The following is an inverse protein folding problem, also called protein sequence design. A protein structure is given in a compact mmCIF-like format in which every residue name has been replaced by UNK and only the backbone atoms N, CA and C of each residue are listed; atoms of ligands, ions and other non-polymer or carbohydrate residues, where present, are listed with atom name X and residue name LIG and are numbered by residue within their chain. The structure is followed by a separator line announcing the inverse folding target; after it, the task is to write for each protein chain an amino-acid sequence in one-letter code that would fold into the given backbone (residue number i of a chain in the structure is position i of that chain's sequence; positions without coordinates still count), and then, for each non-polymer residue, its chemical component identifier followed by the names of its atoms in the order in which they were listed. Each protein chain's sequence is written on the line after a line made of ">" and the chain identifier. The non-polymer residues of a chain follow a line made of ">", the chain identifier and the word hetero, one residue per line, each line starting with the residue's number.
data_IF_570283581217
#
_entry.id   IF_570283581217
#
_cell.length_a   1.000
_cell.length_b   1.000
_cell.length_c   1.000
_cell.angle_alpha   90.00
_cell.angle_beta   90.00
_cell.angle_gamma   90.00
#
_symmetry.space_group_name_H-M   'P 1'
#
loop_
_entity.id
_entity.type
_entity.pdbx_description
1 polymer ?
#
# COMPACT_ATOMS: atom_id res chain seq x y z
N UNK A 1 -50.26 -33.75 -8.07
CA UNK A 1 -51.18 -32.31 -8.94
C UNK A 1 -50.04 -31.54 -9.23
N UNK A 2 -48.55 -31.31 -10.08
CA UNK A 2 -48.30 -30.29 -9.94
C UNK A 2 -47.65 -30.50 -11.94
N UNK A 3 -47.89 -29.34 -12.38
CA UNK A 3 -47.75 -29.54 -14.21
C UNK A 3 -46.50 -29.15 -14.73
N UNK A 4 -45.82 -30.22 -15.42
CA UNK A 4 -44.82 -29.90 -16.58
C UNK A 4 -44.86 -28.62 -17.19
N UNK A 5 -43.88 -27.76 -17.23
CA UNK A 5 -43.48 -26.15 -18.34
C UNK A 5 -42.95 -27.02 -19.22
N UNK A 6 -42.75 -27.52 -19.91
CA UNK A 6 -41.97 -27.46 -21.37
C UNK A 6 -41.48 -26.16 -21.62
N UNK A 7 -39.57 -26.01 -21.28
CA UNK A 7 -39.42 -25.12 -22.37
C UNK A 7 -38.62 -25.22 -23.81
N UNK A 8 -39.38 -24.44 -24.39
CA UNK A 8 -38.56 -24.42 -26.22
C UNK A 8 -36.90 -24.41 -26.28
N UNK A 9 -36.53 -24.46 -26.96
CA UNK A 9 -35.63 -24.65 -27.08
C UNK A 9 -35.55 -23.49 -28.36
N UNK A 10 -34.91 -22.25 -28.52
CA UNK A 10 -34.55 -21.53 -29.48
C UNK A 10 -33.32 -20.18 -28.74
N UNK A 11 -32.07 -20.57 -29.67
CA UNK A 11 -30.89 -19.20 -29.73
C UNK A 11 -30.00 -19.71 -28.86
N UNK A 12 -29.34 -19.73 -29.84
CA UNK A 12 -27.44 -19.79 -29.31
C UNK A 12 -26.99 -18.82 -28.54
N UNK A 13 -27.22 -18.66 -27.08
CA UNK A 13 -26.04 -17.85 -26.41
C UNK A 13 -25.48 -18.85 -24.92
N UNK A 14 -24.23 -19.14 -25.46
CA UNK A 14 -23.44 -19.65 -24.34
C UNK A 14 -23.51 -18.57 -23.14
N UNK A 15 -24.72 -18.89 -22.58
CA UNK A 15 -24.20 -18.78 -20.92
C UNK A 15 -23.78 -19.78 -20.42
N UNK A 16 -22.26 -19.51 -20.04
CA UNK A 16 -21.47 -20.25 -19.28
C UNK A 16 -22.22 -20.17 -17.39
N UNK A 17 -22.48 -20.98 -17.15
CA UNK A 17 -23.45 -20.67 -15.90
C UNK A 17 -22.66 -20.31 -15.19
N UNK A 18 -23.29 -19.39 -14.26
CA UNK A 18 -23.02 -18.63 -12.51
C UNK A 18 -23.19 -19.83 -11.57
N UNK A 19 -23.69 -20.94 -12.12
CA UNK A 19 -23.81 -21.73 -11.08
C UNK A 19 -23.16 -22.98 -10.99
N UNK A 20 -21.69 -23.31 -11.88
CA UNK A 20 -20.94 -24.18 -12.04
C UNK A 20 -19.61 -23.21 -11.61
N UNK A 21 -19.90 -22.10 -11.58
CA UNK A 21 -18.47 -21.09 -10.65
C UNK A 21 -19.00 -21.32 -9.44
N UNK A 22 -19.77 -21.47 -8.74
CA UNK A 22 -19.97 -21.42 -7.06
C UNK A 22 -19.13 -23.00 -6.40
N UNK A 23 -19.69 -24.14 -7.62
CA UNK A 23 -19.43 -25.57 -6.97
C UNK A 23 -17.65 -25.93 -7.31
N UNK A 24 -17.30 -24.60 -7.63
CA UNK A 24 -15.30 -24.88 -8.06
C UNK A 24 -15.03 -23.93 -6.84
N UNK A 25 -15.36 -22.91 -6.63
CA UNK A 25 -14.66 -22.00 -5.41
C UNK A 25 -13.79 -21.19 -6.01
N UNK A 26 -13.67 -20.58 -7.07
CA UNK A 26 -13.49 -19.70 -8.35
C UNK A 26 -14.21 -18.51 -8.48
N UNK A 27 -13.89 -17.41 -7.46
CA UNK A 27 -14.51 -16.38 -7.69
C UNK A 27 -14.43 -15.36 -8.96
N UNK A 28 -14.89 -15.50 -9.65
CA UNK A 28 -14.33 -14.41 -10.64
C UNK A 28 -14.97 -12.82 -10.90
N UNK A 29 -14.02 -11.89 -11.11
CA UNK A 29 -14.39 -10.83 -10.65
C UNK A 29 -14.62 -10.23 -12.14
N UNK A 30 -15.41 -8.71 -12.16
CA UNK A 30 -15.47 -8.10 -12.81
C UNK A 30 -14.60 -7.69 -13.25
N UNK A 31 -14.40 -6.68 -14.51
CA UNK A 31 -12.83 -5.85 -14.65
C UNK A 31 -12.99 -4.55 -13.47
N UNK A 32 -14.31 -4.02 -13.26
CA UNK A 32 -14.52 -2.70 -12.60
C UNK A 32 -14.20 -3.26 -11.32
N UNK A 33 -14.78 -4.44 -10.51
CA UNK A 33 -14.63 -5.03 -9.23
C UNK A 33 -13.28 -5.35 -8.71
N UNK A 34 -12.63 -5.96 -9.94
CA UNK A 34 -10.80 -6.09 -9.81
C UNK A 34 -10.18 -4.48 -9.54
N UNK A 35 -10.69 -3.26 -10.38
CA UNK A 35 -10.06 -2.23 -10.33
C UNK A 35 -10.24 -1.77 -9.22
N UNK A 36 -11.15 -1.74 -8.79
CA UNK A 36 -12.00 -0.85 -7.60
C UNK A 36 -11.22 -1.44 -6.13
N UNK A 37 -10.57 -3.07 -6.17
CA UNK A 37 -10.19 -3.77 -5.10
C UNK A 37 -8.63 -3.13 -4.82
N UNK A 38 -7.92 -2.93 -6.57
CA UNK A 38 -6.29 -2.40 -6.46
C UNK A 38 -6.61 -1.34 -5.82
N UNK A 39 -7.59 0.15 -6.38
CA UNK A 39 -7.54 1.01 -5.95
C UNK A 39 -7.72 1.09 -4.54
N UNK A 40 -8.26 0.29 -3.81
CA UNK A 40 -8.32 0.30 -1.99
C UNK A 40 -6.63 0.24 -1.57
N UNK A 41 -5.83 -0.32 -2.37
CA UNK A 41 -4.20 -1.46 -1.93
C UNK A 41 -3.72 -0.03 -1.96
N UNK A 42 -3.89 0.97 -3.33
CA UNK A 42 -3.70 1.93 -3.57
C UNK A 42 -4.32 3.47 -2.75
N UNK A 43 -5.11 3.46 -2.00
CA UNK A 43 -5.17 4.48 -0.90
C UNK A 43 -4.96 4.06 -0.08
N UNK A 44 -4.23 2.75 0.70
CA UNK A 44 -3.85 2.28 1.89
C UNK A 44 -1.97 2.99 1.67
N UNK A 45 -1.50 2.98 0.41
CA UNK A 45 -0.32 3.21 0.33
C UNK A 45 -0.10 4.87 0.32
N UNK A 46 -0.90 5.49 -0.56
CA UNK A 46 -1.13 6.79 -0.50
C UNK A 46 -0.57 7.20 1.17
N UNK A 47 -1.77 6.74 2.09
CA UNK A 47 -1.66 7.46 3.15
C UNK A 47 -0.58 7.13 4.34
N UNK A 48 -0.17 5.50 3.50
CA UNK A 48 1.02 5.19 4.21
C UNK A 48 2.51 6.42 3.51
N UNK A 49 2.58 6.70 2.87
CA UNK A 49 3.54 7.59 2.03
C UNK A 49 3.17 9.04 2.84
N UNK A 50 2.12 9.70 2.76
CA UNK A 50 1.96 10.96 3.70
C UNK A 50 2.29 11.18 4.71
N UNK A 51 1.64 10.17 5.41
CA UNK A 51 1.89 10.03 7.23
C UNK A 51 3.35 9.53 7.35
N UNK A 52 4.42 9.44 6.64
CA UNK A 52 6.05 8.79 6.44
C UNK A 52 6.74 10.66 5.99
N UNK A 53 5.82 11.05 4.70
CA UNK A 53 6.30 12.33 4.35
C UNK A 53 6.47 13.57 5.56
N UNK A 54 5.35 13.35 6.04
CA UNK A 54 4.94 14.15 7.60
C UNK A 54 5.94 14.28 8.55
N UNK A 55 6.05 12.78 8.49
CA UNK A 55 6.88 12.40 9.65
C UNK A 55 8.32 12.90 9.07
N UNK A 56 8.91 12.67 7.76
CA UNK A 56 10.04 13.05 7.43
C UNK A 56 10.20 14.71 7.59
N UNK A 57 9.15 15.65 7.13
CA UNK A 57 8.67 17.17 7.43
C UNK A 57 9.00 17.85 8.55
N UNK A 58 8.74 16.79 9.56
CA UNK A 58 9.25 17.51 11.24
C UNK A 58 10.54 17.10 11.57
N UNK A 59 10.86 15.88 11.13
CA UNK A 59 12.45 15.76 11.19
C UNK A 59 13.39 16.55 10.61
N UNK A 60 13.39 16.75 9.45
CA UNK A 60 13.98 17.73 8.68
C UNK A 60 13.95 19.44 8.85
N UNK A 61 12.40 19.51 9.18
CA UNK A 61 12.25 20.90 9.98
C UNK A 61 12.45 21.36 11.14
N UNK A 62 13.04 20.22 12.03
CA UNK A 62 13.62 20.07 13.23
C UNK A 62 14.77 20.76 13.31
N UNK A 63 15.65 20.63 12.20
CA UNK A 63 17.08 21.31 11.80
C UNK A 63 16.89 22.78 11.61
N UNK A 64 16.16 22.67 10.02
CA UNK A 64 15.90 24.18 9.59
C UNK A 64 15.10 24.78 10.41
N UNK A 65 13.96 24.48 10.76
CA UNK A 65 12.82 25.20 11.55
C UNK A 65 12.41 25.06 12.96
N UNK A 66 13.59 25.14 13.69
CA UNK A 66 14.14 24.35 14.84
C UNK A 66 13.08 25.67 15.88
N UNK A 67 13.54 26.82 15.68
CA UNK A 67 12.70 27.81 16.76
C UNK A 67 11.32 28.04 16.70
N UNK A 68 10.72 27.50 15.03
CA UNK A 68 9.50 27.55 14.85
C UNK A 68 8.89 26.06 15.28
N UNK A 69 9.26 24.86 15.11
CA UNK A 69 8.53 23.96 15.70
C UNK A 69 8.84 23.98 17.11
N UNK A 70 9.87 24.54 18.23
CA UNK A 70 10.02 24.74 19.26
C UNK A 70 8.76 25.42 20.03
N UNK A 71 7.69 26.28 19.55
CA UNK A 71 6.86 27.00 19.59
C UNK A 71 5.61 25.96 20.39
N UNK A 72 5.90 24.45 19.55
CA UNK A 72 4.89 23.72 19.98
C UNK A 72 5.84 22.51 20.21
N UNK A 73 6.21 22.61 20.61
CA UNK A 73 7.56 21.02 20.79
C UNK A 73 6.43 20.28 21.42
N UNK A 74 5.73 19.68 22.33
CA UNK A 74 5.01 18.61 22.56
C UNK A 74 4.34 18.59 21.67
N UNK A 75 3.65 19.46 20.92
CA UNK A 75 2.37 18.90 19.71
C UNK A 75 3.87 17.90 18.66
N UNK A 76 4.36 19.25 18.57
CA UNK A 76 5.41 18.06 17.22
C UNK A 76 6.60 16.31 17.80
N UNK A 77 6.34 16.46 18.86
CA UNK A 77 6.56 15.52 19.94
C UNK A 77 5.53 14.16 19.42
N UNK A 78 4.42 14.31 19.95
CA UNK A 78 3.40 13.45 20.09
C UNK A 78 2.99 13.04 18.70
N UNK A 79 2.70 14.42 17.49
CA UNK A 79 2.65 13.60 16.25
C UNK A 79 3.54 13.27 15.76
N UNK A 80 4.80 13.31 15.81
CA UNK A 80 6.12 12.32 15.73
C UNK A 80 5.52 10.65 15.61
N UNK A 81 5.16 10.51 16.96
CA UNK A 81 5.35 8.95 17.63
C UNK A 81 4.00 8.84 16.85
N UNK A 82 3.14 9.47 16.94
CA UNK A 82 1.57 8.83 16.00
C UNK A 82 1.31 8.97 14.59
N UNK A 83 2.80 9.51 13.86
CA UNK A 83 2.97 9.24 12.41
C UNK A 83 3.32 8.19 12.31
N UNK A 84 4.49 7.40 12.84
CA UNK A 84 5.52 6.35 12.75
C UNK A 84 4.40 5.18 12.94
N UNK A 85 3.59 5.23 14.39
CA UNK A 85 2.21 3.97 14.69
C UNK A 85 1.87 4.11 12.93
N UNK A 86 1.49 4.87 12.25
CA UNK A 86 0.45 4.93 11.34
C UNK A 86 0.90 4.76 10.32
N UNK A 87 2.06 5.19 9.19
CA UNK A 87 2.50 4.61 8.36
C UNK A 87 2.96 3.00 8.43
N UNK A 88 3.52 2.73 9.81
CA UNK A 88 3.99 1.64 10.02
C UNK A 88 3.05 0.61 9.84
N UNK A 89 1.92 0.72 10.32
CA UNK A 89 0.71 0.15 10.67
C UNK A 89 0.16 0.10 8.55
N UNK A 90 -0.02 0.94 8.33
CA UNK A 90 -0.75 1.08 6.52
C UNK A 90 0.27 0.22 5.59
N UNK A 91 1.04 0.06 6.20
CA UNK A 91 2.57 -0.90 5.04
C UNK A 91 2.35 -2.04 6.11
N UNK A 92 2.18 -2.46 6.67
CA UNK A 92 1.75 -3.83 7.64
C UNK A 92 1.18 -4.72 7.33
N UNK A 93 -0.50 -4.03 6.41
CA UNK A 93 -1.39 -4.24 6.42
C UNK A 93 -1.63 -4.97 4.56
N UNK A 94 -0.41 -3.91 3.47
CA UNK A 94 -0.22 -4.55 2.42
C UNK A 94 0.80 -5.84 2.34
N UNK A 95 1.28 -6.51 3.49
CA UNK A 95 2.42 -7.18 3.63
C UNK A 95 1.72 -8.55 4.88
N UNK A 96 1.12 -8.44 5.59
CA UNK A 96 0.98 -9.20 6.04
C UNK A 96 -0.07 -10.30 5.43
N UNK A 97 0.73 -11.61 5.04
CA UNK A 97 -0.15 -13.17 4.36
C UNK A 97 -1.24 -13.60 5.51
N UNK A 98 -0.99 -13.19 6.79
CA UNK A 98 -2.06 -13.75 7.61
C UNK A 98 -3.63 -13.50 7.43
N UNK A 99 -3.28 -12.27 6.71
CA UNK A 99 -4.95 -11.57 6.62
C UNK A 99 -5.37 -11.73 4.89
N UNK A 100 -6.49 -11.74 4.67
CA UNK A 100 -7.18 -12.31 3.37
C UNK A 100 -6.96 -10.53 2.48
N UNK A 101 -6.60 -9.89 2.85
CA UNK A 101 -6.43 -8.25 2.43
C UNK A 101 -4.67 -8.10 1.99
N UNK A 102 -3.51 -8.97 1.40
CA UNK A 102 -2.51 -8.15 1.23
C UNK A 102 -1.96 -8.08 -0.21
N UNK A 103 -1.09 -7.33 -0.44
CA UNK A 103 -0.05 -7.54 -1.89
C UNK A 103 0.07 -9.20 -2.26
N UNK A 104 0.59 -10.02 -1.55
CA UNK A 104 0.77 -11.28 -1.75
C UNK A 104 -0.18 -12.02 -2.13
N UNK A 105 -1.82 -12.09 -1.57
CA UNK A 105 -3.01 -12.05 -1.98
C UNK A 105 -3.60 -11.78 -3.16
N UNK A 106 -3.27 -10.37 -3.46
CA UNK A 106 -4.15 -9.59 -4.68
C UNK A 106 -3.06 -9.97 -6.02
N UNK A 107 -1.71 -10.65 -5.55
CA UNK A 107 -1.44 -11.22 -7.28
C UNK A 107 -1.63 -12.64 -7.17
N UNK A 108 -2.34 -12.99 -6.69
CA UNK A 108 -2.64 -14.46 -6.86
C UNK A 108 -4.10 -14.42 -6.90
N UNK A 109 -4.86 -13.43 -6.72
CA UNK A 109 -6.16 -12.82 -7.48
C UNK A 109 -6.20 -12.42 -8.98
N UNK A 110 -5.01 -11.33 -9.29
CA UNK A 110 -4.94 -10.93 -10.32
C UNK A 110 -4.57 -12.39 -11.31
N UNK A 111 -4.16 -13.17 -10.77
CA UNK A 111 -3.36 -14.60 -11.16
C UNK A 111 -4.46 -15.06 -11.70
N UNK A 112 -5.48 -15.36 -10.64
CA UNK A 112 -7.04 -15.70 -11.41
C UNK A 112 -7.90 -15.23 -12.38
N UNK A 113 -7.45 -14.14 -12.04
CA UNK A 113 -8.81 -13.18 -12.84
C UNK A 113 -7.81 -12.64 -14.05
N UNK A 114 -6.92 -12.95 -14.57
CA UNK A 114 -5.67 -12.79 -15.86
C UNK A 114 -6.77 -12.66 -17.09
N UNK A 115 -8.00 -13.40 -17.19
CA UNK A 115 -8.71 -12.66 -18.44
C UNK A 115 -8.99 -11.43 -18.76
N UNK A 116 -9.18 -10.73 -17.45
CA UNK A 116 -9.55 -9.67 -17.45
C UNK A 116 -8.62 -8.41 -17.94
N UNK A 117 -6.95 -8.84 -18.13
CA UNK A 117 -6.35 -7.84 -18.57
C UNK A 117 -6.01 -8.27 -20.02
N UNK A 118 -6.16 -6.76 -20.62
CA UNK A 118 -6.12 -7.03 -22.06
C UNK A 118 -4.42 -7.38 -22.73
N UNK A 119 -4.57 -8.37 -24.10
CA UNK A 119 -3.67 -8.68 -24.42
C UNK A 119 -2.63 -7.50 -25.40
N UNK A 120 -3.02 -6.28 -25.18
CA UNK A 120 -2.21 -4.86 -25.79
C UNK A 120 -0.93 -5.14 -24.61
N UNK A 121 0.43 -5.08 -25.57
CA UNK A 121 2.19 -5.13 -25.00
C UNK A 121 1.53 -3.91 -23.76
N UNK A 122 2.00 -3.91 -22.49
CA UNK A 122 1.58 -2.87 -21.74
C UNK A 122 2.93 -2.60 -21.54
N UNK A 123 3.23 -1.18 -21.14
CA UNK A 123 4.11 -0.62 -20.99
C UNK A 123 4.39 -0.42 -19.17
N UNK A 124 4.87 -1.67 -18.15
CA UNK A 124 4.86 -1.20 -17.13
C UNK A 124 6.65 -1.11 -16.88
N UNK A 125 6.85 0.59 -16.28
CA UNK A 125 8.09 0.91 -15.29
C UNK A 125 7.67 0.79 -14.13
N UNK A 126 8.82 -0.06 -13.64
CA UNK A 126 8.89 -0.44 -12.53
C UNK A 126 10.69 -0.20 -12.35
N UNK A 127 10.63 0.52 -11.47
CA UNK A 127 12.07 0.75 -10.70
C UNK A 127 13.09 1.65 -11.54
N UNK A 128 13.17 1.78 -12.57
CA UNK A 128 14.36 2.67 -13.60
C UNK A 128 14.51 1.48 -14.91
N UNK A 129 13.59 1.33 -15.38
CA UNK A 129 13.78 0.92 -17.30
C UNK A 129 13.25 -0.39 -17.26
N UNK A 130 12.72 -1.68 -16.67
CA UNK A 130 12.02 -2.84 -17.10
C UNK A 130 10.73 -2.92 -17.57
N UNK A 131 10.89 -2.64 -18.88
CA UNK A 131 9.71 -2.64 -19.91
C UNK A 131 9.06 -4.29 -19.28
N UNK A 132 8.31 -4.45 -19.44
CA UNK A 132 7.19 -5.88 -19.17
C UNK A 132 6.19 -5.66 -19.72
N UNK A 133 6.23 -7.12 -21.29
CA UNK A 133 5.04 -7.05 -21.83
C UNK A 133 4.21 -7.93 -21.66
N UNK A 134 3.86 -8.78 -20.55
CA UNK A 134 2.85 -9.66 -19.90
C UNK A 134 2.45 -9.66 -18.69
N UNK A 135 1.15 -9.74 -18.20
CA UNK A 135 0.58 -9.98 -16.58
C UNK A 135 1.57 -10.97 -16.33
N UNK A 136 1.94 -12.24 -16.48
CA UNK A 136 3.14 -13.58 -15.77
C UNK A 136 3.90 -12.96 -15.80
N UNK A 137 5.23 -11.93 -16.14
CA UNK A 137 6.02 -11.28 -16.18
C UNK A 137 6.03 -10.68 -15.03
N UNK A 138 4.95 -9.63 -15.11
CA UNK A 138 4.81 -8.76 -14.21
C UNK A 138 4.66 -9.56 -12.80
N UNK A 139 3.73 -10.41 -12.54
CA UNK A 139 3.31 -11.04 -11.27
C UNK A 139 4.59 -11.84 -10.48
N UNK A 140 4.94 -12.38 -11.49
CA UNK A 140 6.69 -13.27 -11.53
C UNK A 140 7.51 -11.60 -10.61
N UNK A 141 7.74 -10.93 -11.40
CA UNK A 141 9.00 -10.01 -10.85
C UNK A 141 8.60 -9.51 -9.76
N UNK A 142 6.92 -9.22 -9.43
CA UNK A 142 6.36 -8.76 -7.96
C UNK A 142 6.88 -9.85 -7.19
N UNK A 143 6.79 -10.63 -7.32
CA UNK A 143 6.63 -12.06 -6.35
C UNK A 143 8.48 -11.99 -5.54
N UNK A 144 9.16 -12.23 -6.97
CA UNK A 144 10.48 -11.99 -6.67
C UNK A 144 10.99 -10.74 -6.09
N UNK A 145 10.60 -9.42 -6.07
CA UNK A 145 11.27 -8.19 -5.41
C UNK A 145 10.59 -7.79 -4.13
N UNK A 146 9.03 -8.40 -3.72
CA UNK A 146 8.65 -9.18 -2.63
C UNK A 146 9.68 -9.87 -1.94
N UNK A 147 10.26 -10.86 -2.45
CA UNK A 147 11.18 -11.99 -1.75
C UNK A 147 12.57 -11.18 -1.07
N UNK A 148 12.80 -10.38 -2.27
CA UNK A 148 13.61 -9.20 -1.92
C UNK A 148 14.00 -8.72 -0.38
N UNK A 149 12.37 -8.27 -0.34
CA UNK A 149 12.75 -7.66 0.88
C UNK A 149 11.97 -8.26 2.13
N UNK A 150 12.03 -9.58 2.11
CA UNK A 150 11.49 -10.57 3.01
C UNK A 150 12.08 -9.87 4.69
N UNK A 151 13.26 -9.68 4.51
CA UNK A 151 13.89 -9.69 6.35
C UNK A 151 13.17 -8.04 6.68
N UNK A 152 13.02 -6.99 5.74
CA UNK A 152 12.12 -6.28 6.37
C UNK A 152 10.74 -6.53 6.26
N UNK A 153 9.83 -7.38 5.68
CA UNK A 153 8.83 -7.48 6.25
C UNK A 153 9.00 -8.45 6.98
N UNK A 154 9.59 -9.22 7.30
CA UNK A 154 9.27 -9.75 9.22
C UNK A 154 10.07 -8.83 9.79
N UNK A 155 10.65 -8.25 9.44
CA UNK A 155 10.92 -6.85 10.93
C UNK A 155 10.21 -6.54 11.20
N UNK A 156 9.18 -5.55 9.98
CA UNK A 156 8.26 -4.88 10.38
C UNK A 156 7.01 -5.91 10.83
N UNK A 157 6.54 -7.16 10.74
CA UNK A 157 5.17 -7.63 11.00
C UNK A 157 5.77 -7.79 12.83
N UNK A 158 7.07 -8.23 12.76
CA UNK A 158 7.51 -8.18 14.31
C UNK A 158 7.50 -7.21 15.06
N UNK A 159 7.68 -6.11 14.69
CA UNK A 159 7.13 -4.77 15.36
C UNK A 159 6.14 -4.10 15.46
N UNK A 160 4.77 -4.32 14.54
CA UNK A 160 3.83 -4.96 14.82
C UNK A 160 3.39 -5.88 15.69
N UNK A 161 3.39 -7.16 15.57
CA UNK A 161 3.07 -8.12 16.72
C UNK A 161 3.34 -7.54 18.40
N UNK A 162 4.62 -7.28 18.14
CA UNK A 162 5.26 -7.06 19.49
C UNK A 162 5.15 -5.46 20.26
N UNK A 163 4.91 -4.52 19.44
CA UNK A 163 4.80 -3.00 19.85
C UNK A 163 3.33 -2.57 19.58
N UNK A 164 3.09 -2.28 18.01
CA UNK A 164 1.57 -1.39 17.88
C UNK A 164 0.60 -2.23 18.21
N UNK A 165 0.39 -3.59 17.82
CA UNK A 165 -0.61 -4.54 18.41
C UNK A 165 -1.16 -5.09 19.49
N UNK A 166 -0.05 -5.29 20.05
CA UNK A 166 0.52 -6.29 21.41
C UNK A 166 1.39 -5.87 21.80
N UNK A 167 0.89 -4.98 23.64
CA UNK A 167 1.76 -4.91 24.54
C UNK A 167 2.74 -5.60 25.13
N UNK A 168 3.34 -6.31 24.30
CA UNK A 168 4.35 -7.17 24.96
C UNK A 168 5.44 -6.86 26.14
N UNK A 169 5.33 -7.26 27.11
CA UNK A 169 6.26 -6.23 28.70
C UNK A 169 7.94 -6.73 28.07
N UNK A 170 8.37 -6.86 27.12
CA UNK A 170 9.53 -6.82 26.83
C UNK A 170 10.18 -5.49 26.21
N UNK A 171 8.84 -4.90 25.54
CA UNK A 171 9.27 -3.70 25.13
C UNK A 171 8.40 -2.85 25.51
N UNK A 172 7.77 -2.85 26.25
CA UNK A 172 6.62 -1.69 26.83
C UNK A 172 7.55 -0.93 27.40
N UNK A 173 8.95 -0.99 28.31
CA UNK A 173 9.77 -0.07 29.04
C UNK A 173 11.05 0.27 28.23
N UNK A 174 11.00 -0.38 26.99
CA UNK A 174 12.51 -0.37 26.24
C UNK A 174 12.52 -0.35 24.45
N UNK A 175 11.56 0.86 24.18
CA UNK A 175 11.43 1.02 22.46
C UNK A 175 12.64 0.74 22.12
N UNK A 176 14.33 1.38 22.46
CA UNK A 176 15.57 0.99 21.80
C UNK A 176 15.49 -0.71 21.39
N UNK A 177 15.45 -1.60 22.25
CA UNK A 177 15.56 -2.99 21.85
C UNK A 177 14.35 -3.32 21.22
N UNK A 178 13.47 -2.82 20.30
CA UNK A 178 12.77 -2.99 19.32
C UNK A 178 13.47 -2.69 18.28
N UNK A 179 14.19 -1.66 18.11
CA UNK A 179 15.03 -1.43 17.00
C UNK A 179 15.89 -2.31 16.97
N UNK A 180 16.51 -2.95 17.56
CA UNK A 180 17.38 -3.87 17.89
C UNK A 180 16.81 -5.09 17.21
N UNK A 181 16.44 -5.57 18.28
CA UNK A 181 15.76 -6.51 17.50
C UNK A 181 14.85 -7.12 16.18
N UNK A 182 14.20 -5.78 15.91
CA UNK A 182 13.79 -5.80 14.47
C UNK A 182 14.03 -4.25 13.82
N UNK A 183 14.89 -4.53 13.16
CA UNK A 183 15.73 -3.42 12.56
C UNK A 183 14.46 -3.09 11.04
N UNK A 184 14.20 -1.95 11.30
CA UNK A 184 13.89 -1.02 9.83
C UNK A 184 14.25 0.72 10.15
N UNK A 185 14.92 0.80 8.75
CA UNK A 185 15.34 2.13 9.12
C UNK A 185 14.57 2.72 7.49
N UNK A 186 14.76 4.24 7.40
CA UNK A 186 13.83 4.76 6.76
C UNK A 186 14.16 4.17 4.92
N UNK A 187 15.47 3.60 4.65
CA UNK A 187 15.67 3.11 3.21
C UNK A 187 14.54 2.15 3.22
N UNK A 188 14.45 0.93 4.31
CA UNK A 188 14.07 -0.05 4.35
C UNK A 188 12.18 0.67 3.97
N UNK A 189 11.54 1.42 4.58
CA UNK A 189 10.51 2.31 4.84
C UNK A 189 10.27 2.99 3.17
N UNK A 190 10.88 3.43 2.56
CA UNK A 190 10.94 3.81 1.32
C UNK A 190 10.92 2.66 0.73
N UNK A 191 11.99 1.48 0.36
CA UNK A 191 12.12 0.44 -0.53
C UNK A 191 10.61 -0.11 -0.07
N UNK A 192 9.80 -0.26 0.91
CA UNK A 192 8.60 -0.75 1.10
C UNK A 192 7.66 -0.80 0.12
N UNK A 193 7.37 1.09 0.27
CA UNK A 193 6.83 2.06 -0.52
C UNK A 193 6.35 2.24 -1.46
N UNK A 194 8.18 2.34 -2.12
CA UNK A 194 8.72 2.00 -3.47
C UNK A 194 7.87 0.76 -4.45
N UNK A 195 7.86 0.10 -3.35
CA UNK A 195 7.76 -1.53 -4.21
C UNK A 195 6.15 -1.71 -3.83
N UNK A 196 5.47 -1.18 -3.07
CA UNK A 196 4.20 -1.22 -2.46
C UNK A 196 3.13 -0.60 -3.64
N UNK A 197 3.24 0.32 -4.33
CA UNK A 197 3.21 1.55 -5.11
C UNK A 197 3.81 1.03 -6.67
N UNK A 198 4.47 0.87 -6.84
CA UNK A 198 4.89 -0.11 -8.25
C UNK A 198 4.20 -1.42 -8.37
N UNK A 199 4.22 -2.07 -7.29
CA UNK A 199 3.21 -3.32 -7.59
C UNK A 199 1.76 -3.12 -8.20
N UNK A 200 1.23 -2.00 -7.07
CA UNK A 200 -0.30 -1.96 -7.32
C UNK A 200 -0.43 -0.98 -8.92
N UNK A 201 0.19 0.14 -8.86
CA UNK A 201 -0.32 0.81 -10.01
C UNK A 201 0.41 0.49 -11.11
N UNK A 202 1.15 -0.98 -11.37
CA UNK A 202 1.77 -1.54 -12.46
C UNK A 202 0.56 -2.54 -13.17
N UNK A 203 -0.38 -2.94 -11.94
CA UNK A 203 -1.40 -4.01 -12.30
C UNK A 203 -2.67 -3.05 -12.54
N UNK A 204 -3.09 -2.11 -11.68
CA UNK A 204 -4.11 -0.86 -12.43
C UNK A 204 -3.91 -0.57 -13.72
N UNK A 205 -2.71 -0.32 -14.07
CA UNK A 205 -2.21 0.41 -15.14
C UNK A 205 -2.46 -0.93 -16.45
N UNK A 206 -2.02 -2.13 -16.10
CA UNK A 206 -2.32 -3.42 -17.12
C UNK A 206 -3.88 -3.77 -16.93
N UNK A 207 -4.55 -3.30 -16.37
CA UNK A 207 -5.82 -3.77 -15.85
C UNK A 207 -6.81 -2.72 -16.80
N UNK A 208 -7.32 -1.49 -16.76
CA UNK A 208 -7.56 -0.47 -17.04
C UNK A 208 -6.55 0.85 -17.68
N UNK A 209 -5.23 0.83 -17.61
CA UNK A 209 -4.45 1.83 -17.83
C UNK A 209 -4.54 3.09 -17.11
N UNK A 210 -5.48 2.90 -15.64
CA UNK A 210 -4.96 3.83 -14.75
C UNK A 210 -4.07 3.91 -13.90
N UNK A 211 -3.62 5.14 -13.20
CA UNK A 211 -2.65 4.90 -12.33
C UNK A 211 -2.68 6.17 -10.98
N UNK A 212 -2.93 5.91 -9.75
CA UNK A 212 -3.29 6.51 -8.55
C UNK A 212 -1.73 7.15 -8.31
N UNK A 213 -1.44 8.21 -7.74
CA UNK A 213 -0.89 8.85 -7.58
C UNK A 213 -0.13 8.24 -5.95
N UNK A 214 1.24 8.02 -5.72
CA UNK A 214 1.20 7.64 -4.37
C UNK A 214 1.05 8.45 -3.19
N UNK A 215 1.08 9.78 -3.00
CA UNK A 215 0.68 11.40 -2.53
C UNK A 215 -0.57 11.83 -2.85
N UNK A 216 -0.99 11.93 -1.73
CA UNK A 216 -1.45 13.39 -1.89
C UNK A 216 -0.97 14.82 -2.46
N UNK A 217 -1.89 15.67 -2.94
CA UNK A 217 -1.28 16.80 -3.46
C UNK A 217 -0.86 17.74 -2.79
N UNK A 218 0.11 18.85 -2.59
CA UNK A 218 0.51 19.40 -0.97
C UNK A 218 1.24 18.94 0.02
N UNK A 219 1.78 17.63 -0.12
CA UNK A 219 2.22 16.80 1.34
C UNK A 219 3.56 17.62 1.82
N UNK A 220 3.97 18.58 1.59
CA UNK A 220 4.90 19.61 2.34
C UNK A 220 4.09 20.91 2.78
N UNK A 221 3.05 20.81 3.11
CA UNK A 221 2.53 22.01 3.57
C UNK A 221 3.09 22.58 4.49
N UNK A 222 3.67 21.46 5.62
CA UNK A 222 4.17 21.99 6.99
C UNK A 222 5.51 22.70 6.89
N UNK A 223 6.27 22.52 5.86
CA UNK A 223 7.26 23.90 5.34
C UNK A 223 6.89 24.82 5.00
N UNK A 224 6.14 25.01 4.25
CA UNK A 224 5.02 26.37 3.80
C UNK A 224 4.69 26.89 5.29
N UNK A 225 3.98 26.29 6.02
CA UNK A 225 3.56 26.63 7.22
C UNK A 225 4.67 27.32 8.35
N UNK A 226 6.00 26.52 8.26
CA UNK A 226 6.95 27.00 9.22
C UNK A 226 7.94 28.51 8.44
N UNK A 227 8.13 28.32 7.45
CA UNK A 227 8.30 29.42 6.98
C UNK A 227 7.43 30.38 6.96
N UNK A 228 5.80 30.65 7.08
CA UNK A 228 4.99 31.50 7.53
C UNK A 228 5.46 31.90 8.77
N UNK A 229 5.49 30.70 9.75
CA UNK A 229 5.64 31.28 11.18
C UNK A 229 7.01 32.10 11.44
N UNK A 230 8.21 31.73 10.74
CA UNK A 230 9.57 32.78 10.62
C UNK A 230 9.62 34.34 10.26
N UNK A 231 9.06 34.18 9.08
CA UNK A 231 8.24 35.72 9.01
C UNK A 231 7.79 36.61 9.86
N UNK A 232 6.57 35.82 10.17
CA UNK A 232 5.56 36.47 10.92
C UNK A 232 6.91 37.31 12.70
N UNK A 233 7.69 35.89 13.10
CA UNK A 233 8.40 36.31 14.09
C UNK A 233 9.12 37.30 13.66
N UNK A 234 9.81 37.40 12.34
CA UNK A 234 10.82 38.55 12.06
C UNK A 234 9.95 40.05 12.12
N UNK A 235 9.17 40.15 12.00
CA UNK A 235 8.30 41.27 11.91
C UNK A 235 7.96 42.02 13.42
N UNK A 236 8.54 41.47 14.35
CA UNK A 236 7.61 41.60 15.57
C UNK A 236 9.03 42.15 16.70
N UNK A 237 10.28 41.52 15.82
CA UNK A 237 11.71 41.90 16.14
C UNK A 237 12.36 43.33 15.79
#
# INVERSE_FOLDING_TARGET
>A
MTVFRQWVMVGTEVTLDLFDCILCGVYYMTKNELGLELEYYLHHIVWANDYYDAYNSIMDGGTEYYEEISLANTFFIITRYSLISSFLMEITKLFDQREDKCIPQLIKLCRQNSVLFSADEYYIIWNDNEIVHDLNSLLVIAEQSIQKLDSQIKSLMARRDRYYAHNDKRYFATTSRLADDYPINQQDVNSLLELSSGICNSLLGALNGNHIHPRHINNDDLVSLLMCARKSNSIKS
#
